data_IF_326895728771
#
_entry.id   IF_326895728771
#
_cell.length_a   1.000
_cell.length_b   1.000
_cell.length_c   1.000
_cell.angle_alpha   90.00
_cell.angle_beta   90.00
_cell.angle_gamma   90.00
#
_symmetry.space_group_name_H-M   'P 1'
#
loop_
_entity.id
_entity.type
_entity.pdbx_description
1 polymer ?
#
# COMPACT_ATOMS: atom_id res chain seq x y z
N UNK A 1 -8.70 -20.78 0.61
CA UNK A 1 -9.43 -19.71 0.46
C UNK A 1 -8.18 -18.36 0.90
N UNK A 2 -8.40 -17.18 0.41
CA UNK A 2 -7.42 -16.21 -0.13
C UNK A 2 -8.02 -15.12 0.39
N UNK A 3 -7.21 -14.00 1.79
CA UNK A 3 -8.02 -13.06 2.27
C UNK A 3 -7.08 -12.18 2.21
N UNK A 4 -7.40 -10.92 1.56
CA UNK A 4 -6.36 -9.57 1.36
C UNK A 4 -7.02 -8.46 1.98
N UNK A 5 -6.36 -7.57 2.24
CA UNK A 5 -6.96 -6.21 2.83
C UNK A 5 -6.28 -4.80 2.55
N UNK A 6 -7.01 -3.51 1.71
CA UNK A 6 -6.25 -2.38 2.33
C UNK A 6 -6.19 -1.77 3.54
N UNK A 7 -5.51 -1.09 3.97
CA UNK A 7 -5.56 -0.11 5.52
C UNK A 7 -5.87 0.71 4.70
N UNK A 8 -7.14 1.50 5.20
CA UNK A 8 -7.12 2.85 4.76
C UNK A 8 -6.81 3.56 6.58
N UNK A 9 -5.49 3.76 6.27
CA UNK A 9 -4.66 4.51 7.78
C UNK A 9 -5.13 5.47 7.44
N UNK A 10 -4.70 6.36 9.15
CA UNK A 10 -4.69 7.70 9.21
C UNK A 10 -3.48 7.92 10.01
N UNK A 11 -2.39 8.80 9.24
CA UNK A 11 -0.61 9.07 9.80
C UNK A 11 -0.97 10.01 10.84
N UNK A 12 -0.32 10.46 11.30
CA UNK A 12 -0.23 11.38 12.53
C UNK A 12 1.08 12.07 11.37
N UNK A 13 1.40 13.18 11.47
CA UNK A 13 2.49 14.06 10.60
C UNK A 13 4.21 13.47 11.30
N UNK A 14 4.75 13.10 10.74
CA UNK A 14 6.16 12.57 11.03
C UNK A 14 6.51 11.61 12.43
N UNK A 15 5.22 11.59 13.08
CA UNK A 15 5.26 10.85 14.28
C UNK A 15 5.29 9.50 13.95
N UNK A 16 6.57 8.38 13.08
CA UNK A 16 6.55 7.17 13.64
C UNK A 16 6.34 6.46 14.38
N UNK A 17 6.29 6.78 15.64
CA UNK A 17 6.08 5.83 16.39
C UNK A 17 4.91 5.42 16.97
N UNK A 18 3.79 6.39 17.33
CA UNK A 18 2.04 6.53 16.92
C UNK A 18 1.67 5.67 15.51
N UNK A 19 2.59 6.20 14.51
CA UNK A 19 1.77 5.74 13.19
C UNK A 19 2.26 3.83 13.17
N UNK A 20 3.37 3.43 13.79
CA UNK A 20 3.41 2.06 14.64
C UNK A 20 2.52 1.42 14.76
N UNK A 21 1.96 2.32 16.20
CA UNK A 21 0.65 1.90 16.81
C UNK A 21 -0.17 1.37 16.26
N UNK A 22 -0.34 2.78 15.52
CA UNK A 22 -1.64 2.56 14.60
C UNK A 22 -1.88 1.46 13.90
N UNK A 23 -0.74 1.12 13.19
CA UNK A 23 -0.60 -0.05 12.24
C UNK A 23 -0.66 -1.35 12.84
N UNK A 24 -0.12 -1.29 14.06
CA UNK A 24 -0.18 -2.62 14.76
C UNK A 24 -1.48 -3.17 15.05
N UNK A 25 -2.94 -1.86 15.65
CA UNK A 25 -4.04 -2.08 15.59
C UNK A 25 -4.52 -2.52 14.74
N UNK A 26 -4.28 -2.61 13.55
CA UNK A 26 -5.06 -2.28 12.16
C UNK A 26 -4.73 -4.18 12.15
N UNK A 27 -2.80 -4.42 11.71
CA UNK A 27 -3.05 -5.78 11.76
C UNK A 27 -3.58 -6.52 12.46
N UNK A 28 -3.75 -6.40 13.99
CA UNK A 28 -4.41 -7.17 14.84
C UNK A 28 -6.04 -7.56 14.31
N UNK A 29 -6.50 -6.34 13.81
CA UNK A 29 -7.60 -6.37 13.54
C UNK A 29 -8.28 -7.37 12.10
N UNK A 30 -7.19 -7.63 11.33
CA UNK A 30 -6.94 -7.56 9.84
C UNK A 30 -6.62 -9.60 10.40
N UNK A 31 -6.06 -9.49 11.54
CA UNK A 31 -5.70 -10.84 11.82
C UNK A 31 -7.14 -11.46 12.43
N UNK A 32 -8.25 -11.13 13.02
CA UNK A 32 -9.52 -11.39 13.36
C UNK A 32 -10.28 -12.27 12.07
N UNK A 33 -9.73 -11.63 10.85
CA UNK A 33 -10.50 -11.87 9.72
C UNK A 33 -10.24 -12.83 9.35
N UNK A 34 -8.51 -13.01 9.36
CA UNK A 34 -8.02 -14.07 8.64
C UNK A 34 -7.26 -13.10 7.18
N UNK A 35 -7.59 -12.15 7.69
CA UNK A 35 -6.23 -11.40 6.35
C UNK A 35 -4.76 -11.83 6.07
N UNK A 36 -4.38 -12.71 4.98
CA UNK A 36 -3.38 -12.77 4.86
C UNK A 36 -2.25 -11.91 4.03
N UNK A 37 -2.53 -10.73 3.67
CA UNK A 37 -1.98 -9.53 3.37
C UNK A 37 -2.89 -8.43 3.37
N UNK A 38 -1.86 -7.42 4.23
CA UNK A 38 -2.68 -5.94 4.58
C UNK A 38 -1.55 -4.84 3.60
N UNK A 39 -1.99 -4.04 3.00
CA UNK A 39 -1.61 -3.09 2.02
C UNK A 39 -1.43 -1.66 2.73
N UNK A 40 -0.84 -0.50 3.19
CA UNK A 40 -1.11 0.55 4.01
C UNK A 40 -0.72 1.19 2.77
N UNK A 41 -1.32 2.48 3.23
CA UNK A 41 -1.04 3.85 1.95
C UNK A 41 0.14 4.22 1.58
N UNK A 42 0.87 4.83 0.95
CA UNK A 42 1.67 5.90 0.50
C UNK A 42 2.39 6.44 1.93
N UNK A 43 3.74 6.56 2.64
CA UNK A 43 4.08 7.22 3.61
C UNK A 43 3.31 6.79 4.63
N UNK A 44 2.87 5.78 4.77
CA UNK A 44 1.59 5.46 5.86
C UNK A 44 2.19 5.96 7.07
N UNK A 45 3.61 5.22 7.27
CA UNK A 45 4.19 5.71 8.41
C UNK A 45 4.76 6.99 9.05
N UNK A 46 4.74 7.64 8.30
CA UNK A 46 5.32 9.00 8.26
C UNK A 46 3.76 10.07 8.00
N UNK A 47 3.49 10.16 7.60
CA UNK A 47 2.35 11.13 6.75
C UNK A 47 2.90 11.44 5.27
N UNK A 48 2.15 11.85 4.76
CA UNK A 48 2.82 12.32 3.17
C UNK A 48 3.54 13.76 3.35
N UNK A 49 4.77 13.67 4.09
CA UNK A 49 5.23 15.12 4.15
C UNK A 49 6.40 15.50 3.93
N UNK A 50 6.45 15.97 2.57
CA UNK A 50 7.70 16.39 1.99
C UNK A 50 8.34 17.12 2.67
N UNK A 51 8.39 18.06 3.20
CA UNK A 51 9.77 18.54 3.92
C UNK A 51 10.29 17.64 5.18
N UNK A 52 9.56 16.35 6.01
CA UNK A 52 10.02 15.46 6.84
C UNK A 52 11.03 14.16 6.14
N UNK A 53 10.94 13.93 5.21
CA UNK A 53 11.01 13.09 4.16
C UNK A 53 12.61 12.51 4.39
N UNK A 54 13.09 13.67 4.46
CA UNK A 54 15.06 13.61 4.42
C UNK A 54 15.47 12.83 6.00
N UNK A 55 14.44 13.30 7.23
CA UNK A 55 14.90 12.80 8.29
C UNK A 55 13.72 11.73 8.90
N UNK A 56 13.39 11.14 8.17
CA UNK A 56 12.73 9.97 8.53
C UNK A 56 12.92 8.66 7.90
N UNK A 57 14.14 8.35 6.98
CA UNK A 57 14.13 7.58 6.40
C UNK A 57 13.99 6.21 7.71
N UNK A 58 13.86 4.81 6.63
CA UNK A 58 13.78 3.67 7.74
C UNK A 58 14.32 2.58 6.55
N UNK A 59 15.49 2.40 7.67
CA UNK A 59 15.63 0.74 7.20
C UNK A 59 14.75 -0.80 7.44
N UNK A 60 14.63 -1.85 7.25
CA UNK A 60 13.95 -2.74 7.38
C UNK A 60 14.49 -3.22 9.18
N UNK A 61 15.94 -2.93 9.11
CA UNK A 61 16.21 -3.08 10.66
C UNK A 61 16.14 -2.27 12.26
N UNK A 62 15.56 -1.04 11.29
CA UNK A 62 15.22 -0.08 12.60
C UNK A 62 14.31 -0.76 13.62
N UNK A 63 14.76 -0.77 14.89
CA UNK A 63 14.22 -0.94 16.07
C UNK A 63 12.51 -0.26 16.28
N UNK A 64 11.95 0.47 15.67
CA UNK A 64 10.96 1.26 15.58
C UNK A 64 10.17 0.38 14.46
N UNK A 65 10.98 -0.33 13.66
CA UNK A 65 9.81 -1.13 12.91
C UNK A 65 9.20 -2.73 13.71
N UNK A 66 10.80 -2.98 14.41
CA UNK A 66 10.37 -4.40 14.86
C UNK A 66 9.10 -4.92 14.97
N UNK A 67 8.40 -4.26 16.04
CA UNK A 67 6.89 -4.67 16.16
C UNK A 67 6.09 -5.06 15.04
N UNK A 68 6.31 -4.02 13.66
CA UNK A 68 5.63 -4.47 12.56
C UNK A 68 6.34 -5.84 11.95
N UNK A 69 7.42 -6.61 11.72
CA UNK A 69 8.16 -7.27 11.60
C UNK A 69 7.38 -8.60 12.28
N UNK A 70 7.61 -8.70 13.70
CA UNK A 70 7.09 -9.39 14.67
C UNK A 70 5.73 -9.86 14.23
N UNK A 71 4.92 -9.03 14.50
CA UNK A 71 3.46 -8.84 14.10
C UNK A 71 2.98 -9.79 12.90
N UNK A 72 3.82 -9.26 11.89
CA UNK A 72 3.89 -10.20 10.39
C UNK A 72 4.11 -11.61 10.63
N UNK A 73 5.53 -12.16 11.63
CA UNK A 73 5.34 -12.98 11.55
C UNK A 73 4.61 -13.85 12.34
N UNK A 74 4.44 -13.46 13.21
CA UNK A 74 2.81 -14.16 14.28
C UNK A 74 1.55 -14.36 13.96
N UNK A 75 1.28 -13.37 13.10
CA UNK A 75 0.09 -13.02 12.35
C UNK A 75 0.02 -14.58 11.54
N UNK A 76 1.15 -14.51 10.78
CA UNK A 76 1.36 -15.27 9.75
C UNK A 76 0.56 -14.55 8.41
N UNK A 77 1.02 -12.91 8.20
CA UNK A 77 0.46 -12.12 7.69
C UNK A 77 1.30 -11.38 6.71
N UNK A 78 1.68 -11.36 5.43
CA UNK A 78 2.24 -10.14 5.12
C UNK A 78 1.82 -8.74 4.89
N UNK A 79 2.79 -7.89 5.30
CA UNK A 79 2.77 -6.25 5.37
C UNK A 79 3.48 -5.34 4.55
N UNK A 80 2.45 -4.97 3.96
CA UNK A 80 3.32 -3.60 2.90
C UNK A 80 2.60 -2.33 3.60
N UNK A 81 4.13 -1.53 4.12
CA UNK A 81 3.89 -0.47 4.67
C UNK A 81 4.76 0.72 3.81
N UNK A 82 4.04 1.82 3.49
CA UNK A 82 4.59 2.88 3.18
C UNK A 82 5.99 4.14 4.38
N UNK A 83 6.93 4.31 3.37
CA UNK A 83 7.69 4.84 4.18
C UNK A 83 9.16 5.33 3.45
N UNK A 84 9.72 6.71 3.75
CA UNK A 84 10.61 6.96 3.23
C UNK A 84 11.96 6.03 3.51
N UNK A 85 12.67 5.82 2.03
CA UNK A 85 13.77 5.17 2.38
C UNK A 85 14.48 5.17 1.82
N UNK A 86 15.92 4.77 2.18
CA UNK A 86 17.61 5.13 1.54
C UNK A 86 17.63 5.37 0.25
N UNK A 87 18.09 6.36 -0.43
CA UNK A 87 18.38 6.33 -2.08
C UNK A 87 19.30 5.17 -2.45
N UNK A 88 19.06 5.58 -3.81
CA UNK A 88 19.62 4.29 -4.51
C UNK A 88 21.52 4.78 -4.62
N UNK A 89 22.07 6.08 -4.58
CA UNK A 89 23.21 6.75 -4.41
C UNK A 89 23.43 7.41 -3.41
N UNK A 90 24.74 7.39 -2.83
CA UNK A 90 24.70 8.38 -1.90
C UNK A 90 25.10 9.68 -2.33
N UNK A 91 24.41 10.33 -1.32
CA UNK A 91 24.20 11.71 -1.97
C UNK A 91 22.94 12.15 -2.71
N UNK A 92 22.42 11.17 -3.38
CA UNK A 92 20.61 11.79 -3.39
C UNK A 92 19.64 11.77 -2.64
N UNK A 93 18.29 12.19 -2.79
CA UNK A 93 17.40 12.39 -2.07
C UNK A 93 17.03 11.34 -1.35
N UNK A 94 16.16 10.77 -0.26
CA UNK A 94 15.36 9.49 0.08
C UNK A 94 14.62 9.28 -1.02
N UNK A 95 14.20 7.86 -1.56
CA UNK A 95 12.94 7.52 -2.24
C UNK A 95 11.94 7.33 -1.38
N UNK A 96 10.47 7.06 -1.88
CA UNK A 96 9.43 7.00 -1.25
C UNK A 96 9.79 5.49 -1.78
N UNK A 97 9.56 4.60 -0.59
CA UNK A 97 8.66 3.24 -1.30
C UNK A 97 7.70 2.44 -0.20
N UNK A 98 7.91 1.26 0.21
CA UNK A 98 7.36 0.11 0.98
C UNK A 98 8.08 -0.95 1.61
N UNK A 99 8.27 -0.48 2.96
CA UNK A 99 8.87 -2.23 3.48
C UNK A 99 8.20 -3.10 3.10
N UNK A 100 7.73 -4.31 2.74
CA UNK A 100 7.10 -5.68 2.62
C UNK A 100 8.20 -6.55 3.49
N UNK A 101 6.85 -6.68 4.98
CA UNK A 101 7.65 -7.78 5.19
C UNK A 101 6.89 -9.08 5.52
N UNK A 102 7.54 -10.09 5.20
CA UNK A 102 6.84 -11.69 5.10
C UNK A 102 6.25 -12.15 6.16
N UNK A 103 5.17 -13.17 5.85
CA UNK A 103 4.84 -14.09 7.11
C UNK A 103 5.86 -14.66 7.78
N UNK A 104 7.03 -14.80 6.74
CA UNK A 104 8.42 -15.78 7.50
C UNK A 104 9.02 -15.07 8.13
N UNK A 105 8.83 -13.56 8.35
CA UNK A 105 9.82 -12.60 9.03
C UNK A 105 10.92 -12.27 7.89
N UNK A 106 11.10 -12.30 6.47
CA UNK A 106 11.83 -11.99 5.50
C UNK A 106 10.84 -10.28 5.08
N UNK A 107 12.62 -9.56 4.89
CA UNK A 107 12.17 -8.15 4.48
C UNK A 107 12.71 -7.85 3.14
N UNK A 108 11.65 -7.20 2.30
CA UNK A 108 12.03 -6.25 1.09
C UNK A 108 11.32 -5.45 0.50
N UNK A 109 12.14 -4.98 -0.10
CA UNK A 109 11.62 -2.90 -0.69
C UNK A 109 11.24 -3.05 -1.35
N UNK A 110 10.30 -2.01 -1.96
CA UNK A 110 10.10 -1.58 -3.11
C UNK A 110 10.36 0.12 -3.41
N UNK A 111 10.26 0.61 -3.81
CA UNK A 111 11.08 1.86 -3.90
C UNK A 111 9.89 2.39 -5.36
N UNK A 112 9.27 3.37 -5.09
CA UNK A 112 8.17 4.13 -6.27
C UNK A 112 9.40 4.59 -6.96
N UNK A 113 8.59 4.04 -8.60
CA UNK A 113 9.43 3.82 -9.65
C UNK A 113 9.12 5.62 -10.79
N UNK A 114 7.87 6.06 -10.31
CA UNK A 114 7.47 7.28 -11.12
C UNK A 114 6.95 8.35 -10.23
N UNK A 115 7.74 9.58 -10.52
CA UNK A 115 7.35 10.26 -9.25
C UNK A 115 6.09 11.63 -9.51
N UNK A 116 5.18 11.63 -8.64
CA UNK A 116 4.49 12.71 -9.17
C UNK A 116 5.01 13.90 -9.39
N UNK A 117 4.50 14.92 -10.09
CA UNK A 117 4.97 16.35 -10.81
C UNK A 117 5.25 16.79 -9.05
N UNK A 118 6.83 17.30 -8.45
CA UNK A 118 6.65 18.03 -7.35
C UNK A 118 7.93 17.15 -6.67
N UNK A 119 8.14 15.78 -6.79
CA UNK A 119 8.15 14.95 -5.72
C UNK A 119 9.36 15.08 -6.35
N UNK A 120 10.45 15.38 -7.38
CA UNK A 120 11.35 15.68 -7.73
C UNK A 120 12.48 16.49 -6.34
N UNK A 121 11.31 17.34 -5.63
CA UNK A 121 12.07 18.22 -5.11
C UNK A 121 12.54 17.56 -3.62
N UNK A 122 11.88 16.88 -3.46
CA UNK A 122 12.38 15.53 -1.97
C UNK A 122 12.24 14.12 -1.90
N UNK A 123 12.43 14.02 -3.18
CA UNK A 123 12.36 12.73 -3.49
C UNK A 123 12.97 11.72 -5.02
N UNK A 124 13.92 10.87 -4.77
CA UNK A 124 14.51 10.19 -6.17
C UNK A 124 13.74 9.02 -6.44
N UNK A 125 13.80 8.97 -8.06
CA UNK A 125 12.40 7.68 -8.62
C UNK A 125 13.55 6.15 -8.17
N UNK A 126 12.93 5.42 -8.01
CA UNK A 126 13.23 3.98 -7.95
C UNK A 126 13.80 3.36 -9.55
N UNK A 127 14.53 2.70 -9.47
CA UNK A 127 14.92 1.99 -10.86
C UNK A 127 15.12 0.71 -11.29
N UNK A 128 15.03 0.14 -10.45
CA UNK A 128 14.08 -0.96 -10.30
C UNK A 128 12.75 -1.53 -11.34
N UNK A 129 13.19 -2.54 -12.18
CA UNK A 129 11.81 -3.67 -12.99
C UNK A 129 11.29 -3.54 -11.91
N UNK A 130 9.48 -4.03 -12.65
CA UNK A 130 8.80 -4.20 -11.64
C UNK A 130 8.72 -6.08 -11.35
N UNK A 131 9.08 -6.29 -10.05
CA UNK A 131 9.12 -7.69 -9.48
C UNK A 131 8.07 -8.28 -8.79
N UNK A 132 7.62 -9.35 -8.78
CA UNK A 132 6.30 -10.02 -8.82
C UNK A 132 7.15 -10.58 -7.08
N UNK A 133 5.97 -10.27 -6.45
CA UNK A 133 6.65 -11.02 -5.18
C UNK A 133 5.77 -12.42 -4.78
N UNK A 134 5.69 -13.40 -4.11
CA UNK A 134 4.65 -14.69 -3.79
C UNK A 134 4.12 -14.20 -2.01
N UNK A 135 3.10 -13.13 -2.14
CA UNK A 135 2.53 -12.81 -0.88
C UNK A 135 0.91 -13.56 -0.71
N UNK A 136 0.39 -13.81 0.30
CA UNK A 136 -0.56 -14.57 0.57
C UNK A 136 -1.21 -15.71 -0.38
N UNK A 137 0.59 -16.59 -0.82
CA UNK A 137 0.01 -17.06 -1.93
C UNK A 137 0.07 -16.88 -3.40
N UNK A 138 0.36 -15.44 -3.09
CA UNK A 138 -0.20 -15.27 -4.87
C UNK A 138 0.95 -14.05 -5.19
N UNK A 139 1.15 -14.48 -6.86
CA UNK A 139 1.84 -13.33 -7.44
C UNK A 139 1.30 -11.75 -7.82
N UNK A 140 2.13 -11.22 -6.73
CA UNK A 140 2.06 -10.00 -6.33
C UNK A 140 3.27 -8.82 -6.67
N UNK A 141 2.74 -7.48 -7.62
CA UNK A 141 3.32 -6.69 -7.82
C UNK A 141 2.99 -5.70 -7.51
N UNK A 142 3.92 -4.48 -6.66
CA UNK A 142 3.40 -3.25 -5.84
C UNK A 142 3.46 -2.40 -6.78
N UNK A 143 2.77 -1.05 -6.14
CA UNK A 143 3.03 -0.31 -6.90
C UNK A 143 2.63 1.07 -5.96
N UNK A 144 3.42 2.50 -5.95
CA UNK A 144 3.38 3.28 -4.92
C UNK A 144 2.91 4.91 -6.24
N UNK A 145 1.57 4.56 -5.74
CA UNK A 145 0.60 6.18 -5.81
C UNK A 145 1.18 6.48 -7.61
N UNK A 146 1.65 7.28 -8.01
CA UNK A 146 2.05 7.53 -9.31
C UNK A 146 2.26 6.88 -10.41
N UNK A 147 2.74 5.60 -9.44
CA UNK A 147 3.14 4.30 -10.52
C UNK A 147 1.76 3.74 -11.00
N UNK A 148 1.21 4.33 -10.68
CA UNK A 148 -0.68 3.42 -11.22
C UNK A 148 -1.01 4.71 -12.50
N UNK A 149 -0.69 5.41 -12.42
CA UNK A 149 -0.64 6.56 -13.78
C UNK A 149 0.07 6.20 -14.48
N UNK A 150 1.23 5.12 -14.76
CA UNK A 150 2.17 4.86 -16.06
C UNK A 150 1.57 3.51 -16.17
N UNK A 151 0.72 3.34 -17.35
CA UNK A 151 -0.10 2.32 -17.70
C UNK A 151 0.99 1.16 -18.17
N UNK A 152 2.47 1.38 -18.66
CA UNK A 152 3.85 0.31 -18.73
C UNK A 152 3.45 -0.27 -17.70
N UNK A 153 4.28 0.42 -15.93
CA UNK A 153 4.04 0.06 -14.73
C UNK A 153 3.02 -1.73 -14.61
N UNK A 154 1.85 -1.13 -14.91
CA UNK A 154 0.93 -1.66 -15.18
C UNK A 154 0.78 -3.44 -16.01
N UNK A 155 1.64 -2.66 -17.13
CA UNK A 155 1.79 -3.88 -18.09
C UNK A 155 2.69 -4.76 -17.69
N UNK A 156 4.23 -4.42 -17.38
CA UNK A 156 5.53 -4.60 -17.06
C UNK A 156 4.61 -5.71 -15.32
N UNK A 157 3.98 -5.53 -14.87
CA UNK A 157 3.34 -6.27 -13.73
C UNK A 157 2.76 -7.33 -14.17
N UNK A 158 1.95 -7.40 -15.43
CA UNK A 158 1.26 -8.37 -15.94
C UNK A 158 2.30 -9.00 -16.56
N UNK A 159 3.31 -9.00 -17.55
CA UNK A 159 4.20 -9.46 -17.65
C UNK A 159 5.43 -9.98 -17.45
N UNK A 160 5.48 -9.79 -16.08
CA UNK A 160 5.79 -10.90 -14.52
C UNK A 160 5.58 -11.90 -14.35
N UNK A 161 4.20 -12.07 -14.86
CA UNK A 161 3.21 -12.68 -13.78
C UNK A 161 2.17 -12.60 -12.79
N UNK A 162 1.84 -11.16 -12.44
CA UNK A 162 1.44 -10.83 -11.34
C UNK A 162 -0.17 -10.84 -11.35
N UNK A 163 -0.70 -12.23 -10.48
CA UNK A 163 -2.02 -12.09 -10.35
C UNK A 163 -2.98 -11.06 -9.50
N UNK A 164 -1.91 -10.33 -8.67
CA UNK A 164 -2.52 -9.28 -7.76
C UNK A 164 -1.31 -7.91 -7.96
N UNK A 165 -2.16 -6.67 -8.44
CA UNK A 165 -1.66 -5.69 -8.67
C UNK A 165 -1.81 -4.61 -7.05
N UNK A 166 -1.18 -4.35 -6.34
CA UNK A 166 -0.91 -3.89 -5.26
C UNK A 166 -0.73 -2.50 -4.69
N UNK A 167 -1.42 -1.64 -4.41
CA UNK A 167 -1.26 -0.39 -4.73
C UNK A 167 -1.08 0.56 -3.34
N UNK A 168 -0.23 1.42 -2.42
CA UNK A 168 -0.20 2.22 -1.53
C UNK A 168 -0.44 4.03 -2.01
N UNK A 169 -1.29 4.84 -2.09
CA UNK A 169 -1.59 5.70 -2.38
C UNK A 169 -1.94 6.96 -1.51
N UNK A 170 -1.92 8.27 -2.25
CA UNK A 170 -2.48 9.41 -1.89
C UNK A 170 -3.31 9.98 -2.70
N UNK A 171 -4.58 9.56 -2.78
CA UNK A 171 -5.35 9.91 -3.68
C UNK A 171 -5.96 10.89 -3.27
N UNK A 172 -6.16 12.24 -3.42
CA UNK A 172 -7.16 13.40 -3.14
C UNK A 172 -8.54 13.51 -3.38
N UNK A 173 -9.35 13.87 -3.29
CA UNK A 173 -10.98 13.87 -3.27
C UNK A 173 -11.12 14.47 -4.65
N UNK A 174 -9.90 15.42 -5.39
CA UNK A 174 -10.28 15.69 -6.55
C UNK A 174 -9.80 14.72 -8.24
N UNK A 175 -8.96 13.97 -7.44
CA UNK A 175 -8.15 12.80 -7.85
C UNK A 175 -8.76 11.81 -8.50
N UNK A 176 -9.65 11.30 -6.95
CA UNK A 176 -10.15 9.89 -6.86
C UNK A 176 -10.73 9.40 -8.28
N UNK A 177 -11.76 9.93 -8.70
CA UNK A 177 -12.79 9.77 -10.07
C UNK A 177 -11.25 8.94 -11.27
N UNK A 178 -10.99 9.77 -11.66
CA UNK A 178 -9.99 9.73 -12.38
C UNK A 178 -9.03 8.22 -12.00
N UNK A 179 -8.52 8.53 -10.92
CA UNK A 179 -7.38 7.56 -10.95
C UNK A 179 -8.39 5.79 -10.28
N UNK A 180 -9.29 5.98 -10.02
CA UNK A 180 -10.54 4.61 -9.92
C UNK A 180 -10.51 4.29 -10.75
N UNK A 181 -10.93 4.96 -12.10
CA UNK A 181 -11.36 4.61 -13.31
C UNK A 181 -10.32 3.97 -13.92
N UNK A 182 -8.77 4.33 -13.59
CA UNK A 182 -7.60 4.09 -14.46
C UNK A 182 -6.99 2.59 -13.80
N UNK A 183 -7.31 2.35 -12.45
CA UNK A 183 -7.20 1.07 -11.41
C UNK A 183 -8.41 0.26 -11.96
N UNK A 184 -9.42 0.64 -12.22
CA UNK A 184 -10.69 -0.49 -12.15
C UNK A 184 -10.05 -1.31 -13.96
N UNK A 185 -9.59 0.24 -15.00
CA UNK A 185 -9.37 -0.66 -16.31
C UNK A 185 -8.01 -1.49 -16.07
N UNK A 186 -7.20 -1.76 -15.09
CA UNK A 186 -6.21 -2.61 -14.74
C UNK A 186 -6.61 -3.72 -14.67
N UNK A 187 -7.71 -3.87 -13.99
CA UNK A 187 -8.58 -5.07 -13.51
C UNK A 187 -9.54 -5.82 -14.78
N UNK A 188 -9.89 -4.62 -15.56
CA UNK A 188 -10.81 -4.94 -16.54
C UNK A 188 -9.63 -5.86 -17.69
N UNK A 189 -9.25 -5.06 -17.89
CA UNK A 189 -8.19 -4.95 -19.73
C UNK A 189 -7.12 -6.07 -19.47
N UNK A 190 -5.94 -6.01 -17.99
CA UNK A 190 -5.12 -6.25 -18.19
C UNK A 190 -5.41 -8.08 -17.42
N UNK A 191 -6.44 -8.55 -17.26
CA UNK A 191 -7.24 -9.04 -16.19
C UNK A 191 -6.61 -9.48 -14.69
N UNK A 192 -5.59 -8.35 -14.08
CA UNK A 192 -5.15 -8.77 -12.77
C UNK A 192 -6.15 -8.54 -11.77
N UNK A 193 -6.10 -8.99 -10.45
CA UNK A 193 -7.10 -8.47 -9.54
C UNK A 193 -6.44 -6.84 -8.90
N UNK A 194 -6.61 -5.93 -8.64
CA UNK A 194 -6.53 -4.62 -7.88
C UNK A 194 -6.43 -4.24 -7.08
N UNK A 195 -5.63 -4.38 -5.97
CA UNK A 195 -6.04 -3.55 -4.26
C UNK A 195 -5.14 -2.22 -4.01
N UNK A 196 -6.23 -1.29 -4.10
CA UNK A 196 -5.62 0.04 -3.53
C UNK A 196 -5.68 0.54 -2.08
N UNK A 197 -5.19 0.87 -1.39
CA UNK A 197 -4.76 1.87 -0.08
C UNK A 197 -4.72 2.98 -0.18
N UNK A 198 -5.83 3.96 0.12
CA UNK A 198 -5.62 5.46 0.49
C UNK A 198 -5.40 5.85 2.29
N UNK A 199 -5.43 7.14 2.16
CA UNK A 199 -5.08 7.59 3.30
C UNK A 199 -6.52 8.17 3.91
N UNK A 200 -7.07 7.50 4.78
CA UNK A 200 -8.36 7.81 5.59
C UNK A 200 -8.68 9.80 6.06
N UNK A 201 -7.30 9.92 5.65
CA UNK A 201 -7.40 11.88 6.47
C UNK A 201 -6.34 12.32 5.67
N UNK A 202 -6.76 13.57 5.90
CA UNK A 202 -5.50 14.94 4.87
C UNK A 202 -4.24 14.18 5.36
N UNK A 203 -3.53 14.43 4.31
CA UNK A 203 -1.84 14.50 4.35
C UNK A 203 -0.97 15.01 3.59
N UNK A 204 0.06 15.80 4.05
CA UNK A 204 0.87 16.36 3.17
C UNK A 204 -0.04 17.42 2.57
N UNK A 205 -0.97 18.32 2.83
CA UNK A 205 -1.96 19.35 2.30
C UNK A 205 -2.90 18.58 1.39
N UNK A 206 -2.26 17.76 1.08
CA UNK A 206 -4.07 16.64 0.20
C UNK A 206 -5.27 16.44 0.77
N UNK A 207 -6.64 16.68 0.82
CA UNK A 207 -7.54 16.38 1.18
C UNK A 207 -7.96 14.81 0.30
N UNK A 208 -7.56 13.59 1.09
CA UNK A 208 -7.59 12.66 0.62
C UNK A 208 -9.12 12.23 0.57
N UNK A 209 -9.44 11.10 -0.63
CA UNK A 209 -10.30 10.94 -0.48
C UNK A 209 -11.26 9.77 0.42
N UNK A 210 -10.04 9.13 0.81
CA UNK A 210 -10.09 7.63 1.70
C UNK A 210 -10.66 6.74 0.78
N UNK A 211 -11.97 6.27 0.48
CA UNK A 211 -12.53 5.15 -0.24
C UNK A 211 -11.66 3.96 -1.42
N UNK A 212 -10.65 3.66 -0.63
CA UNK A 212 -9.85 2.42 -0.08
C UNK A 212 -10.41 1.27 -1.18
N UNK A 213 -9.78 1.07 -1.97
CA UNK A 213 -10.85 -0.65 -3.11
C UNK A 213 -9.81 -1.56 -3.87
N UNK A 214 -10.91 -2.51 -3.67
CA UNK A 214 -10.61 -3.99 -4.40
C UNK A 214 -11.45 -4.09 -5.66
N UNK A 215 -10.73 -4.21 -6.73
CA UNK A 215 -11.14 -4.62 -8.05
C UNK A 215 -10.72 -6.12 -8.26
N UNK A 216 -11.35 -7.22 -8.54
CA UNK A 216 -11.73 -8.30 -9.34
C UNK A 216 -11.31 -8.37 -10.65
N UNK A 217 -10.27 -9.31 -11.22
CA UNK A 217 -9.99 -9.55 -12.74
C UNK A 217 -11.36 -9.46 -13.49
N UNK A 218 -11.46 -8.26 -14.41
CA UNK A 218 -12.68 -8.31 -15.29
C UNK A 218 -13.08 -6.71 -15.00
N UNK A 219 -12.76 -5.87 -13.70
CA UNK A 219 -13.09 -4.31 -13.39
C UNK A 219 -14.15 -4.36 -12.77
N UNK A 220 -14.96 -5.56 -11.71
CA UNK A 220 -15.74 -5.65 -11.10
C UNK A 220 -15.04 -4.73 -9.87
N UNK A 221 -15.70 -4.25 -8.57
CA UNK A 221 -15.46 -3.19 -7.51
C UNK A 221 -15.84 -3.97 -6.65
N UNK A 222 -15.36 -5.12 -6.36
CA UNK A 222 -15.82 -6.08 -5.29
C UNK A 222 -16.38 -5.31 -3.78
N UNK A 223 -15.63 -4.22 -2.95
CA UNK A 223 -15.00 -3.53 -2.06
C UNK A 223 -15.09 -2.39 -2.54
N UNK A 224 -15.30 -1.20 -1.45
CA UNK A 224 -14.45 -0.04 -1.42
C UNK A 224 -14.73 0.70 0.06
N UNK A 225 -14.13 1.31 0.74
CA UNK A 225 -14.72 2.31 1.70
C UNK A 225 -15.45 3.71 0.95
N UNK A 226 -16.57 3.78 2.12
CA UNK A 226 -17.81 5.00 1.87
C UNK A 226 -16.83 6.10 1.58
N UNK A 227 -15.97 6.58 2.42
CA UNK A 227 -14.91 7.70 2.19
C UNK A 227 -13.94 7.68 2.99
N UNK A 228 -13.58 8.82 3.46
CA UNK A 228 -12.75 9.37 5.17
C UNK A 228 -13.04 8.61 6.09
N UNK A 229 -11.78 7.76 7.06
CA UNK A 229 -11.62 7.44 8.11
C UNK A 229 -11.30 5.96 8.20
N UNK A 230 -10.57 5.23 9.36
CA UNK A 230 -9.67 4.66 9.49
C UNK A 230 -10.96 3.39 9.06
N UNK A 231 -10.60 2.73 8.14
CA UNK A 231 -11.08 1.28 8.19
C UNK A 231 -10.35 -0.23 7.40
N UNK A 232 -10.62 -1.28 7.31
CA UNK A 232 -10.20 -2.07 6.64
C UNK A 232 -11.15 -2.55 5.60
N UNK A 233 -10.64 -2.18 3.82
CA UNK A 233 -11.08 -2.96 2.97
C UNK A 233 -11.21 -4.37 2.89
N UNK A 234 -12.02 -5.58 3.16
CA UNK A 234 -11.43 -6.79 2.74
C UNK A 234 -11.84 -7.41 1.70
N UNK A 235 -11.35 -8.02 0.67
CA UNK A 235 -11.95 -9.15 0.04
C UNK A 235 -10.88 -10.37 -0.12
N UNK A 236 -12.12 -11.55 0.06
CA UNK A 236 -11.44 -12.88 0.42
C UNK A 236 -11.89 -13.61 -0.92
N UNK A 237 -11.13 -14.34 -1.33
CA UNK A 237 -11.40 -15.32 -2.39
C UNK A 237 -12.05 -16.86 -1.94
N UNK A 238 -13.18 -17.50 -2.30
CA UNK A 238 -13.77 -18.33 -2.15
C UNK A 238 -14.27 -19.22 -3.34
N UNK A 239 -13.53 -20.57 -3.89
CA UNK A 239 -14.34 -21.34 -4.29
C UNK A 239 -14.42 -20.27 -5.91
N UNK A 240 -13.36 -19.57 -6.27
CA UNK A 240 -13.18 -18.76 -7.32
C UNK A 240 -13.69 -16.97 -7.09
N UNK A 241 -15.14 -17.58 -6.39
CA UNK A 241 -15.97 -16.08 -6.21
C UNK A 241 -15.01 -14.95 -5.15
N UNK A 242 -15.04 -13.66 -5.43
CA UNK A 242 -14.80 -12.61 -4.63
C UNK A 242 -15.98 -12.65 -4.07
N UNK A 243 -15.95 -11.49 -2.83
CA UNK A 243 -16.17 -11.10 -1.81
C UNK A 243 -15.64 -9.78 -1.07
N UNK A 244 -16.56 -9.08 -0.88
CA UNK A 244 -15.61 -8.03 0.12
C UNK A 244 -16.64 -7.32 1.26
N UNK A 245 -15.79 -6.83 2.36
CA UNK A 245 -16.58 -5.99 3.13
C UNK A 245 -15.76 -4.90 3.71
N UNK A 246 -16.29 -3.33 4.40
CA UNK A 246 -15.48 -3.21 4.96
C UNK A 246 -15.40 -2.88 7.03
N UNK A 247 -14.49 -3.34 7.42
CA UNK A 247 -14.16 -3.10 8.79
C UNK A 247 -13.69 -1.83 9.70
N UNK A 248 -14.92 -1.36 10.28
CA UNK A 248 -13.92 0.03 11.07
C UNK A 248 -12.61 -0.43 11.99
N UNK A 249 -11.45 0.24 11.79
CA UNK A 249 -10.53 -0.27 12.34
C UNK A 249 -10.45 0.28 14.02
N UNK A 250 -9.87 -0.18 15.12
CA UNK A 250 -9.92 -0.21 16.40
C UNK A 250 -9.57 1.54 16.31
N UNK A 251 -10.69 2.40 17.81
CA UNK A 251 -10.39 3.43 17.91
C UNK A 251 -8.72 3.70 18.34
N UNK A 252 -8.32 4.81 17.96
CA UNK A 252 -6.51 5.11 18.20
C UNK A 252 -6.95 5.84 19.75
#
# INVERSE_FOLDING_TARGET
>A
MLCIAAAQSISVPGDVQANVQSHLSMVLAAARHGVQLLVFPELSLTGYEPTLAAGLVLGADDAVLAPLREAARSTGMALVVGVPVAPLAAGDKPAIGAWVFGADGAAALYRKRYLHPGEEQFASAGVEDVHVRLLAGQPTALAVCADTTHPEHARAALDAGAFLYACGSVISEGGYAKDSVQLKGYAADLGMSVLMANHGAPTGGYACAGRSAFWAPGGAQVVAAPGVGACLVIASREDGAWQGRVVEAPAQ
#
